data_IF_414531541143
#
_entry.id   IF_414531541143
#
_cell.length_a   1.000
_cell.length_b   1.000
_cell.length_c   1.000
_cell.angle_alpha   90.00
_cell.angle_beta   90.00
_cell.angle_gamma   90.00
#
_symmetry.space_group_name_H-M   'P 1'
#
loop_
_entity.id
_entity.type
_entity.pdbx_description
1 polymer ?
#
# COMPACT_ATOMS: atom_id res chain seq x y z
N UNK A 1 -78.62 -26.99 3.38
CA UNK A 1 -77.74 -26.81 5.23
C UNK A 1 -76.37 -26.68 5.00
N UNK A 2 -75.46 -25.45 5.07
CA UNK A 2 -73.94 -25.39 5.62
C UNK A 2 -73.26 -26.58 5.66
N UNK A 3 -72.12 -25.83 4.20
CA UNK A 3 -70.82 -25.13 4.19
C UNK A 3 -70.23 -24.82 5.52
N UNK A 4 -68.96 -25.59 5.17
CA UNK A 4 -68.01 -25.45 6.79
C UNK A 4 -66.73 -26.20 5.91
N UNK A 5 -66.14 -25.65 4.78
CA UNK A 5 -64.66 -24.01 5.25
C UNK A 5 -63.07 -25.18 6.50
N UNK A 6 -62.51 -25.37 5.14
CA UNK A 6 -60.93 -25.40 6.24
C UNK A 6 -60.07 -25.54 4.94
N UNK A 7 -59.33 -24.55 4.73
CA UNK A 7 -58.26 -23.82 3.73
C UNK A 7 -57.28 -23.99 4.49
N UNK A 8 -56.15 -24.90 4.60
CA UNK A 8 -54.59 -25.17 5.04
C UNK A 8 -54.19 -23.99 4.75
N UNK A 9 -54.09 -22.80 4.61
CA UNK A 9 -52.42 -22.24 4.28
C UNK A 9 -51.11 -22.60 5.34
N UNK A 10 -50.38 -23.38 4.20
CA UNK A 10 -49.16 -23.25 4.07
C UNK A 10 -48.18 -21.83 4.30
N UNK A 11 -48.07 -21.54 5.56
CA UNK A 11 -47.31 -20.40 5.48
C UNK A 11 -45.90 -21.05 5.10
N UNK A 12 -45.31 -20.81 4.19
CA UNK A 12 -43.64 -21.30 4.01
C UNK A 12 -43.23 -19.52 4.24
N UNK A 13 -42.54 -20.16 5.65
CA UNK A 13 -41.46 -18.96 5.83
C UNK A 13 -39.88 -18.99 4.69
N UNK A 14 -40.11 -18.25 3.83
CA UNK A 14 -39.31 -17.95 2.74
C UNK A 14 -38.22 -17.17 3.98
N UNK A 15 -37.37 -17.79 4.84
CA UNK A 15 -36.42 -17.25 5.25
C UNK A 15 -34.95 -16.74 3.76
N UNK A 16 -35.24 -15.47 3.21
CA UNK A 16 -34.40 -14.64 2.48
C UNK A 16 -32.97 -14.60 3.36
N UNK A 17 -32.46 -15.43 3.71
CA UNK A 17 -31.00 -15.08 3.73
C UNK A 17 -30.40 -14.16 2.99
N UNK A 18 -30.27 -12.93 3.50
CA UNK A 18 -29.38 -12.08 2.99
C UNK A 18 -28.58 -12.24 2.77
N UNK A 19 -27.68 -13.44 1.91
CA UNK A 19 -26.42 -13.43 1.53
C UNK A 19 -25.36 -11.93 1.63
N UNK A 20 -24.83 -12.02 2.64
CA UNK A 20 -24.10 -10.43 2.66
C UNK A 20 -23.19 -10.85 1.64
N UNK A 21 -23.19 -10.73 0.31
CA UNK A 21 -22.01 -10.09 -0.60
C UNK A 21 -21.15 -9.39 -0.31
N UNK A 22 -20.14 -9.78 0.53
CA UNK A 22 -19.12 -8.96 0.83
C UNK A 22 -18.40 -8.12 -0.19
N UNK A 23 -19.12 -6.82 -0.34
CA UNK A 23 -18.74 -6.71 -1.51
C UNK A 23 -17.30 -5.85 -1.52
N UNK A 24 -16.81 -6.50 -2.24
CA UNK A 24 -14.89 -6.35 -2.52
C UNK A 24 -14.79 -4.64 -2.98
N UNK A 25 -14.52 -4.20 -2.11
CA UNK A 25 -14.91 -2.51 -2.57
C UNK A 25 -13.64 -2.08 -3.63
N UNK A 26 -14.16 -1.74 -4.76
CA UNK A 26 -13.71 -1.68 -6.08
C UNK A 26 -14.05 0.04 -6.10
N UNK A 27 -12.83 0.23 -6.15
CA UNK A 27 -12.26 1.77 -6.96
C UNK A 27 -12.85 2.40 -8.05
N UNK A 28 -13.51 3.11 -8.81
CA UNK A 28 -13.16 3.50 -9.90
C UNK A 28 -12.97 4.84 -10.11
N UNK A 29 -11.89 4.99 -11.02
CA UNK A 29 -11.26 6.04 -11.20
C UNK A 29 -11.25 6.14 -13.00
N UNK A 30 -10.94 7.56 -13.24
CA UNK A 30 -11.20 7.64 -15.09
C UNK A 30 -10.24 6.95 -15.56
N UNK A 31 -9.39 6.38 -15.63
CA UNK A 31 -8.71 5.22 -16.20
C UNK A 31 -8.18 3.84 -15.49
N UNK A 32 -8.93 3.77 -14.72
CA UNK A 32 -8.62 2.14 -14.40
C UNK A 32 -9.32 2.06 -13.18
N UNK A 33 -9.62 0.83 -12.78
CA UNK A 33 -10.60 0.34 -11.38
C UNK A 33 -9.29 -0.30 -10.37
N UNK A 34 -8.93 -0.22 -9.15
CA UNK A 34 -8.55 -0.85 -8.21
C UNK A 34 -9.40 -1.25 -7.49
N UNK A 35 -8.96 -2.45 -6.86
CA UNK A 35 -10.00 -3.80 -6.37
C UNK A 35 -8.87 -4.23 -5.55
N UNK A 36 -9.64 -4.77 -3.74
CA UNK A 36 -9.15 -5.04 -3.08
C UNK A 36 -8.61 -6.59 -3.57
N UNK A 37 -7.58 -7.09 -3.06
CA UNK A 37 -7.22 -8.99 -3.41
C UNK A 37 -8.59 -9.43 -1.98
N UNK A 38 -8.97 -10.54 -2.53
CA UNK A 38 -9.93 -11.09 -1.25
C UNK A 38 -8.88 -11.68 -0.35
N UNK A 39 -8.20 -12.25 -0.94
CA UNK A 39 -7.32 -12.35 0.01
C UNK A 39 -6.04 -12.27 1.81
N UNK A 40 -6.93 -11.14 1.17
CA UNK A 40 -5.58 -9.87 1.87
C UNK A 40 -7.32 -8.66 2.97
N UNK A 41 -7.93 -9.70 3.76
CA UNK A 41 -9.13 -9.06 4.48
C UNK A 41 -8.40 -7.01 4.74
N UNK A 42 -7.22 -6.93 5.41
CA UNK A 42 -6.94 -6.15 6.51
C UNK A 42 -6.98 -4.37 5.39
N UNK A 43 -6.66 -4.65 4.08
CA UNK A 43 -6.38 -3.54 3.43
C UNK A 43 -7.30 -2.74 2.72
N UNK A 44 -7.47 -1.66 4.32
CA UNK A 44 -8.81 -0.53 4.03
C UNK A 44 -7.59 1.02 2.99
N UNK A 45 -8.48 0.93 1.87
CA UNK A 45 -7.92 2.80 1.30
C UNK A 45 -8.64 3.35 1.00
N UNK A 46 -8.61 5.06 1.24
CA UNK A 46 -9.37 6.09 1.05
C UNK A 46 -9.05 6.89 -0.39
N UNK A 47 -9.96 7.54 -1.27
CA UNK A 47 -9.44 8.00 -1.90
C UNK A 47 -8.50 9.22 -1.62
N UNK A 48 -7.93 10.04 -1.94
CA UNK A 48 -7.12 11.46 -0.91
C UNK A 48 -7.35 12.28 -2.21
N UNK A 49 -7.21 12.31 -3.38
CA UNK A 49 -7.43 12.89 -4.59
C UNK A 49 -7.65 12.02 -5.66
N UNK A 50 -8.36 12.70 -6.97
CA UNK A 50 -8.94 12.50 -8.13
C UNK A 50 -8.69 13.82 -8.98
N UNK A 51 -7.31 13.53 -10.43
CA UNK A 51 -7.49 14.26 -11.47
C UNK A 51 -7.47 13.54 -12.91
N UNK A 52 -7.87 13.89 -13.89
CA UNK A 52 -7.97 13.27 -14.97
C UNK A 52 -6.46 12.55 -15.43
N UNK A 53 -5.57 12.78 -14.95
CA UNK A 53 -4.05 11.55 -15.25
C UNK A 53 -3.58 11.12 -13.85
N UNK A 54 -3.73 11.21 -12.78
CA UNK A 54 -3.53 10.73 -11.50
C UNK A 54 -4.72 10.84 -10.42
N UNK A 55 -4.96 9.74 -9.57
CA UNK A 55 -5.65 9.52 -8.57
C UNK A 55 -4.29 8.58 -7.16
N UNK A 56 -5.03 9.36 -6.60
CA UNK A 56 -3.96 9.54 -5.20
C UNK A 56 -4.65 8.97 -3.85
N UNK A 57 -4.30 7.35 -3.38
CA UNK A 57 -4.73 6.73 -2.35
C UNK A 57 -4.14 7.17 -0.73
N UNK A 58 -4.81 6.73 0.23
CA UNK A 58 -4.36 6.39 1.50
C UNK A 58 -4.29 5.25 1.97
N UNK A 59 -3.13 4.48 2.54
CA UNK A 59 -3.05 2.92 2.48
C UNK A 59 -3.29 2.92 4.39
N UNK A 60 -4.44 2.99 4.92
CA UNK A 60 -5.06 3.06 5.82
C UNK A 60 -4.80 1.73 6.48
N UNK A 61 -4.57 0.69 5.72
CA UNK A 61 -4.81 -1.07 6.80
C UNK A 61 -3.55 -1.09 6.77
N UNK A 62 -2.35 -0.64 6.23
CA UNK A 62 -1.17 -0.82 5.66
C UNK A 62 -0.78 -0.63 7.77
N UNK A 63 -0.52 0.78 7.73
CA UNK A 63 0.41 1.52 9.14
C UNK A 63 -0.10 0.63 10.06
N UNK A 64 -1.13 0.21 10.74
CA UNK A 64 -0.93 -0.86 11.79
C UNK A 64 -0.29 -2.07 11.46
N UNK A 65 -0.30 -2.66 11.17
CA UNK A 65 0.78 -3.72 11.09
C UNK A 65 2.11 -3.69 10.73
N UNK A 66 2.82 -2.51 10.54
CA UNK A 66 4.09 -2.13 9.98
C UNK A 66 4.38 -1.52 11.40
N UNK A 67 4.21 -1.48 12.62
CA UNK A 67 4.14 -1.45 14.18
C UNK A 67 4.96 -2.04 14.72
N UNK A 68 6.69 -1.99 15.12
CA UNK A 68 7.33 -3.17 15.48
C UNK A 68 7.61 -2.85 16.93
N UNK A 69 8.28 -2.87 18.40
CA UNK A 69 8.85 -2.52 19.27
C UNK A 69 9.46 -3.31 20.46
N UNK A 70 10.59 -3.03 20.85
CA UNK A 70 10.64 -3.86 21.65
C UNK A 70 11.63 -3.59 22.75
N UNK A 71 11.70 -4.13 24.29
CA UNK A 71 12.05 -3.27 25.39
C UNK A 71 13.09 -4.92 25.80
N UNK A 72 14.10 -4.90 25.76
CA UNK A 72 15.09 -5.92 26.79
C UNK A 72 15.43 -5.40 28.11
N UNK A 73 14.73 -5.00 28.80
CA UNK A 73 14.67 -5.00 30.57
C UNK A 73 14.21 -6.25 31.15
N UNK A 74 15.08 -6.88 31.90
CA UNK A 74 14.88 -7.82 32.48
C UNK A 74 15.76 -9.06 31.62
N UNK A 75 16.26 -8.58 30.42
CA UNK A 75 16.99 -10.53 29.61
C UNK A 75 17.82 -9.15 28.78
N UNK A 76 18.92 -10.60 28.46
CA UNK A 76 20.04 -9.68 27.54
C UNK A 76 19.75 -8.92 26.68
N UNK A 77 18.76 -9.50 25.23
CA UNK A 77 18.32 -9.19 24.31
C UNK A 77 16.69 -9.57 23.78
N UNK A 78 16.30 -8.60 23.24
CA UNK A 78 14.85 -8.94 22.79
C UNK A 78 14.95 -8.28 21.63
N UNK A 79 13.72 -8.60 20.47
CA UNK A 79 13.53 -8.54 19.12
C UNK A 79 12.14 -8.36 18.54
N UNK A 80 11.35 -7.56 18.06
CA UNK A 80 10.14 -8.06 17.48
C UNK A 80 10.34 -7.56 15.85
N UNK A 81 9.92 -8.34 14.99
CA UNK A 81 9.33 -8.12 13.50
C UNK A 81 7.83 -7.77 13.47
N UNK A 82 7.81 -7.76 11.84
CA UNK A 82 6.36 -7.21 11.12
C UNK A 82 6.89 -6.93 9.57
N UNK A 83 6.05 -7.77 9.25
CA UNK A 83 5.78 -7.55 7.88
C UNK A 83 4.62 -7.55 7.69
N UNK A 84 4.24 -6.97 6.13
CA UNK A 84 2.49 -7.24 5.83
C UNK A 84 3.02 -6.65 4.19
N UNK A 85 2.21 -7.28 3.64
CA UNK A 85 2.43 -7.36 2.03
C UNK A 85 0.87 -6.95 2.09
N UNK A 86 0.68 -6.10 0.73
CA UNK A 86 -1.03 -5.66 0.27
C UNK A 86 -0.77 -5.91 -0.77
N UNK A 87 -1.51 -6.67 -1.23
CA UNK A 87 -1.80 -6.27 -3.36
C UNK A 87 -3.46 -6.06 -3.74
N UNK A 88 -3.26 -5.37 -4.39
CA UNK A 88 -4.14 -4.49 -4.93
C UNK A 88 -5.05 -5.15 -6.70
N UNK A 89 -5.70 -5.33 -7.24
CA UNK A 89 -6.43 -5.86 -8.58
C UNK A 89 -6.39 -4.33 -9.09
N UNK A 90 -5.66 -4.48 -10.31
CA UNK A 90 -5.50 -3.41 -11.17
C UNK A 90 -5.91 -3.66 -12.52
N UNK A 91 -7.05 -2.88 -12.93
CA UNK A 91 -8.09 -3.13 -14.52
C UNK A 91 -7.86 -2.02 -14.79
N UNK A 92 -6.63 -1.81 -16.36
CA UNK A 92 -6.93 -0.30 -17.01
C UNK A 92 -7.92 -0.69 -18.03
N UNK A 93 -8.53 0.65 -17.89
CA UNK A 93 -9.68 1.14 -18.77
C UNK A 93 -9.46 0.97 -19.97
N UNK A 94 -10.43 0.84 -20.94
CA UNK A 94 -9.78 0.93 -22.71
C UNK A 94 -9.39 2.13 -22.95
N UNK A 95 -8.48 2.50 -23.52
CA UNK A 95 -7.96 3.63 -24.17
C UNK A 95 -7.68 4.54 -23.00
N UNK A 96 -7.02 3.87 -22.05
CA UNK A 96 -5.80 4.41 -20.81
C UNK A 96 -4.40 3.27 -20.42
N UNK A 97 -3.43 4.29 -19.98
CA UNK A 97 -2.27 3.40 -19.83
C UNK A 97 -2.36 3.41 -18.70
N UNK A 98 -1.85 2.77 -17.55
CA UNK A 98 -1.02 3.38 -16.37
C UNK A 98 0.96 3.48 -16.94
N UNK A 99 0.96 5.06 -16.33
CA UNK A 99 2.28 5.49 -16.73
C UNK A 99 3.19 5.45 -15.37
N UNK A 100 3.05 5.14 -14.27
CA UNK A 100 3.71 4.80 -13.23
C UNK A 100 3.07 4.68 -11.44
N UNK A 101 3.57 4.35 -11.25
CA UNK A 101 2.69 4.24 -9.68
C UNK A 101 3.89 4.43 -8.64
N UNK A 102 3.38 5.61 -7.35
CA UNK A 102 4.78 6.13 -6.74
C UNK A 102 3.66 5.75 -5.46
N UNK A 103 4.60 5.67 -4.52
CA UNK A 103 4.16 5.01 -3.10
C UNK A 103 5.48 6.01 -2.28
N UNK A 104 4.37 7.17 -1.09
CA UNK A 104 5.40 8.16 -0.03
C UNK A 104 4.56 7.84 1.22
N UNK A 105 5.81 8.03 2.28
CA UNK A 105 5.11 7.50 3.39
C UNK A 105 6.72 8.10 3.58
N UNK A 106 6.39 7.70 5.78
CA UNK A 106 7.79 8.01 6.60
C UNK A 106 8.23 7.01 6.92
N UNK A 107 9.16 6.70 7.49
CA UNK A 107 9.92 5.95 8.52
C UNK A 107 10.12 6.64 10.00
N UNK A 108 9.47 6.00 10.69
CA UNK A 108 9.74 6.58 12.09
C UNK A 108 10.24 5.99 12.73
N UNK A 109 11.53 5.95 13.34
CA UNK A 109 12.11 5.16 14.44
C UNK A 109 12.56 5.85 16.42
N UNK A 110 12.47 5.18 17.06
CA UNK A 110 12.99 5.65 18.39
C UNK A 110 13.65 4.28 18.51
N UNK A 111 15.44 4.70 19.44
CA UNK A 111 16.51 3.82 19.51
C UNK A 111 17.16 4.65 21.22
N UNK A 112 16.80 3.62 22.15
CA UNK A 112 16.78 4.34 23.43
C UNK A 112 18.22 3.66 24.20
N UNK A 113 19.48 2.75 23.90
CA UNK A 113 20.02 2.27 24.24
C UNK A 113 20.47 2.60 25.64
N UNK A 114 20.64 1.07 26.44
CA UNK A 114 20.94 1.97 27.99
C UNK A 114 22.12 2.03 28.18
N UNK A 115 22.16 2.61 28.99
CA UNK A 115 22.95 3.91 29.45
C UNK A 115 23.88 3.64 30.80
N UNK A 116 25.23 2.88 30.72
CA UNK A 116 26.16 2.57 31.56
C UNK A 116 27.65 3.09 31.27
N UNK A 117 28.73 2.25 32.08
CA UNK A 117 30.25 2.45 31.55
C UNK A 117 29.83 1.65 30.30
N UNK A 118 29.61 0.29 29.93
CA UNK A 118 29.19 -0.19 29.06
C UNK A 118 27.89 0.01 28.39
N UNK A 119 27.64 0.96 27.01
CA UNK A 119 25.95 0.97 27.17
C UNK A 119 25.64 -0.05 26.33
N UNK A 120 24.36 -0.40 26.48
CA UNK A 120 23.39 -1.71 25.38
C UNK A 120 23.42 -0.96 24.43
N UNK A 121 22.86 -1.62 23.28
CA UNK A 121 22.80 -1.93 21.83
C UNK A 121 20.94 -1.31 21.44
N UNK A 122 20.24 -0.56 20.45
CA UNK A 122 19.74 -0.46 19.92
C UNK A 122 19.63 -0.15 18.71
N UNK A 123 18.86 -1.25 18.00
CA UNK A 123 19.00 -0.54 16.44
C UNK A 123 17.30 -0.89 16.01
N UNK A 124 17.29 -0.50 14.62
CA UNK A 124 15.64 -0.77 13.61
C UNK A 124 16.29 -0.79 12.35
N UNK A 125 15.76 -1.31 11.49
CA UNK A 125 15.66 -1.80 10.09
C UNK A 125 14.13 -1.45 9.70
N UNK A 126 14.29 -0.59 8.71
CA UNK A 126 12.51 -0.91 8.09
C UNK A 126 12.70 -0.52 6.35
N UNK A 127 12.14 -1.27 5.63
CA UNK A 127 12.04 -1.26 4.75
C UNK A 127 10.38 -0.99 3.95
N UNK A 128 10.24 -0.51 3.03
CA UNK A 128 9.40 -0.52 1.85
C UNK A 128 9.61 -0.60 0.24
N UNK A 129 8.94 -1.36 -0.11
CA UNK A 129 9.12 -1.59 -1.64
C UNK A 129 7.12 -1.85 -2.17
N UNK A 130 7.12 -1.26 -3.58
CA UNK A 130 6.01 -1.55 -4.99
C UNK A 130 6.52 -2.26 -5.81
N UNK A 131 5.71 -3.34 -5.88
CA UNK A 131 6.06 -3.70 -7.71
C UNK A 131 4.77 -3.91 -8.50
N UNK A 132 4.45 -3.59 -9.39
CA UNK A 132 3.18 -3.97 -10.55
C UNK A 132 3.54 -3.98 -12.12
N UNK A 133 3.05 -5.04 -12.35
CA UNK A 133 3.17 -5.47 -14.22
C UNK A 133 4.21 -6.58 -14.07
N UNK A 134 4.73 -7.25 -13.09
CA UNK A 134 5.95 -7.97 -13.13
C UNK A 134 7.69 -7.05 -13.92
N UNK A 135 7.07 -5.58 -12.95
CA UNK A 135 8.64 -4.59 -14.01
C UNK A 135 9.34 -4.48 -12.89
N UNK A 136 10.17 -3.30 -12.83
CA UNK A 136 11.50 -3.24 -11.98
C UNK A 136 10.48 -3.21 -10.55
N UNK A 137 10.79 -3.54 -9.11
CA UNK A 137 11.16 -2.94 -8.36
C UNK A 137 12.24 -2.35 -7.60
N UNK A 138 11.23 -1.23 -7.19
CA UNK A 138 12.32 -0.16 -6.35
C UNK A 138 11.50 -0.26 -4.65
N UNK A 139 12.44 0.20 -3.99
CA UNK A 139 12.54 0.26 -2.35
C UNK A 139 13.32 1.48 -2.34
N UNK A 140 12.94 1.59 -0.83
CA UNK A 140 13.11 2.63 0.36
C UNK A 140 13.83 1.84 1.42
N UNK A 141 14.67 2.01 2.15
CA UNK A 141 14.71 1.34 3.72
C UNK A 141 15.48 2.42 4.39
N UNK A 142 15.52 2.88 5.85
CA UNK A 142 16.21 3.16 6.70
C UNK A 142 16.44 2.35 7.97
N UNK A 143 17.85 2.87 8.44
CA UNK A 143 18.36 1.72 9.48
C UNK A 143 19.13 2.67 10.56
N UNK A 144 18.81 1.90 11.87
CA UNK A 144 19.49 3.02 12.81
C UNK A 144 18.89 4.28 12.78
N UNK A 145 17.46 4.24 12.42
CA UNK A 145 16.80 5.27 12.18
C UNK A 145 16.26 5.95 13.85
N UNK A 146 16.27 7.48 14.51
CA UNK A 146 16.42 7.40 15.62
C UNK A 146 15.71 9.12 15.06
N UNK A 147 14.06 9.02 14.84
CA UNK A 147 13.39 10.09 14.15
C UNK A 147 12.89 9.95 13.03
N UNK A 148 12.36 10.87 12.22
CA UNK A 148 11.48 10.65 11.06
C UNK A 148 12.58 10.98 9.69
N UNK A 149 11.72 10.06 9.09
CA UNK A 149 12.48 9.90 7.52
C UNK A 149 11.50 9.73 6.13
N UNK A 150 11.76 10.90 5.61
CA UNK A 150 10.20 10.54 4.16
C UNK A 150 10.82 9.61 3.61
N UNK A 151 10.40 8.91 2.61
CA UNK A 151 10.72 8.11 1.64
C UNK A 151 10.14 7.99 0.29
N UNK A 152 10.26 8.16 -0.75
CA UNK A 152 9.19 7.94 -2.19
C UNK A 152 9.96 6.84 -2.96
N UNK A 153 9.21 5.62 -3.32
CA UNK A 153 9.50 4.50 -4.10
C UNK A 153 8.66 4.93 -5.32
N UNK A 154 9.02 4.68 -6.44
CA UNK A 154 8.52 4.23 -7.87
C UNK A 154 8.31 3.70 -8.88
N UNK A 155 7.41 2.69 -9.31
CA UNK A 155 7.72 1.45 -10.09
C UNK A 155 8.57 2.29 -11.60
N UNK A 156 8.75 3.56 -11.27
CA UNK A 156 9.19 4.13 -13.16
C UNK A 156 8.17 4.33 -13.89
N UNK A 157 8.45 4.82 -15.51
CA UNK A 157 8.16 5.21 -16.42
C UNK A 157 7.44 2.72 -16.77
N UNK A 158 6.34 3.04 -17.22
CA UNK A 158 5.77 2.12 -17.30
C UNK A 158 4.77 2.12 -18.46
N UNK A 159 3.94 1.32 -19.59
CA UNK A 159 3.00 1.56 -20.01
C UNK A 159 2.02 0.17 -20.05
N UNK A 160 1.40 0.01 -18.58
CA UNK A 160 0.59 -1.41 -18.05
C UNK A 160 -0.74 -0.91 -18.62
N UNK A 161 -1.49 -1.90 -19.01
CA UNK A 161 -2.52 -2.03 -20.20
C UNK A 161 -3.07 -3.32 -19.27
N UNK A 162 -4.62 -3.56 -19.81
CA UNK A 162 -5.31 -4.77 -19.44
C UNK A 162 -5.46 -4.71 -17.54
N UNK A 163 -5.56 -6.16 -17.02
CA UNK A 163 -5.46 -6.72 -15.72
C UNK A 163 -4.17 -6.69 -15.11
N UNK A 164 -3.79 -6.32 -14.27
CA UNK A 164 -2.44 -6.65 -13.54
C UNK A 164 -2.44 -6.65 -11.79
N UNK A 165 -1.74 -6.88 -10.91
CA UNK A 165 -1.59 -6.97 -9.29
C UNK A 165 -0.38 -5.85 -9.04
N UNK A 166 -0.61 -4.53 -8.36
CA UNK A 166 0.35 -4.05 -7.57
C UNK A 166 -0.12 -4.88 -6.35
N UNK A 167 1.42 -5.07 -5.55
CA UNK A 167 1.63 -5.52 -4.29
C UNK A 167 2.99 -4.44 -3.70
N UNK A 168 2.84 -4.01 -2.41
CA UNK A 168 3.32 -3.43 -1.64
C UNK A 168 3.58 -4.56 -0.58
N UNK A 169 5.06 -4.00 -0.55
CA UNK A 169 5.86 -4.77 0.66
C UNK A 169 6.41 -4.06 1.77
N UNK A 170 5.83 -4.16 2.95
CA UNK A 170 6.67 -3.29 4.40
C UNK A 170 7.03 -4.18 5.11
N UNK A 171 8.16 -3.79 5.99
CA UNK A 171 8.79 -4.56 6.94
C UNK A 171 9.50 -3.48 8.05
N UNK A 172 9.40 -4.05 9.30
CA UNK A 172 10.19 -3.64 10.05
C UNK A 172 10.74 -4.39 11.10
N UNK A 173 12.07 -4.70 11.63
CA UNK A 173 12.58 -5.46 12.19
C UNK A 173 13.35 -4.25 13.45
N UNK A 174 13.22 -4.34 14.95
CA UNK A 174 13.41 -3.63 16.00
C UNK A 174 14.34 -4.87 16.81
N UNK A 175 15.89 -4.47 17.34
CA UNK A 175 16.33 -5.49 18.39
C UNK A 175 16.78 -4.17 19.30
N UNK A 176 16.86 -4.87 20.51
CA UNK A 176 17.41 -3.88 21.89
C UNK A 176 18.56 -4.88 22.53
N UNK A 177 19.65 -4.63 22.93
CA UNK A 177 20.50 -5.61 24.04
C UNK A 177 20.94 -4.99 25.08
N UNK A 178 20.35 -5.24 26.36
CA UNK A 178 20.70 -4.71 27.43
C UNK A 178 22.20 -4.90 27.98
N UNK A 179 22.35 -4.26 29.44
CA UNK A 179 23.73 -4.25 29.96
C UNK A 179 23.61 -4.77 31.12
N UNK A 180 24.62 -6.11 31.34
CA UNK A 180 24.50 -6.56 32.71
C UNK A 180 25.27 -5.37 34.13
N UNK A 181 24.18 -5.01 34.57
CA UNK A 181 24.28 -4.15 36.25
C UNK A 181 24.53 -5.08 37.11
N UNK A 182 25.80 -4.88 38.34
CA UNK A 182 26.07 -5.38 39.36
C UNK A 182 25.51 -4.34 40.41
N UNK A 183 24.95 -4.51 41.44
CA UNK A 183 25.26 -3.35 42.60
C UNK A 183 26.10 -3.83 43.54
N UNK A 184 27.40 -3.25 43.75
CA UNK A 184 28.32 -3.65 44.60
C UNK A 184 27.42 -3.62 45.97
N UNK A 185 26.99 -2.92 46.31
CA UNK A 185 26.31 -2.15 47.85
C UNK A 185 25.19 -3.31 47.94
N UNK A 186 24.29 -3.72 47.37
CA UNK A 186 23.15 -4.52 47.63
C UNK A 186 23.59 -5.84 46.93
N UNK A 187 24.38 -6.05 46.13
CA UNK A 187 24.74 -7.43 45.91
C UNK A 187 23.81 -7.94 44.89
N UNK A 188 22.70 -7.40 43.93
CA UNK A 188 21.65 -7.29 43.47
C UNK A 188 22.77 -7.16 41.80
N UNK A 189 21.88 -8.27 40.96
CA UNK A 189 22.35 -7.96 39.98
C UNK A 189 21.09 -8.12 38.87
N UNK A 190 21.02 -7.35 37.46
CA UNK A 190 19.90 -7.29 37.02
C UNK A 190 20.33 -6.82 35.66
N UNK A 191 19.36 -6.84 34.31
CA UNK A 191 19.90 -6.44 33.53
C UNK A 191 19.16 -4.62 32.87
N UNK A 192 20.01 -3.46 32.05
CA UNK A 192 19.81 -2.56 32.49
C UNK A 192 19.12 -2.20 30.72
N UNK A 193 17.54 -2.19 30.29
CA UNK A 193 16.86 -2.56 29.16
C UNK A 193 17.85 -1.51 28.14
N UNK A 194 17.61 -1.72 27.34
CA UNK A 194 17.54 -0.98 25.76
C UNK A 194 16.32 -1.11 25.55
N UNK A 195 15.67 -0.10 24.42
CA UNK A 195 14.26 0.13 23.81
C UNK A 195 14.89 0.47 22.57
N UNK A 196 13.86 -0.21 21.59
CA UNK A 196 13.92 0.42 20.27
C UNK A 196 12.40 0.07 19.38
N UNK A 197 12.17 0.95 18.64
CA UNK A 197 10.94 0.79 17.96
C UNK A 197 11.04 1.28 16.50
N UNK A 198 10.20 1.01 15.76
CA UNK A 198 10.01 1.38 14.16
C UNK A 198 8.98 1.43 13.96
N UNK A 199 8.31 2.46 12.74
CA UNK A 199 7.40 2.10 12.30
C UNK A 199 7.24 2.92 11.27
N UNK A 200 6.05 2.10 10.29
CA UNK A 200 5.66 3.01 8.57
C UNK A 200 4.61 3.79 8.98
N UNK A 201 4.39 5.03 8.22
CA UNK A 201 3.34 5.85 8.70
C UNK A 201 3.02 6.66 7.20
N UNK A 202 1.82 7.64 7.19
CA UNK A 202 1.30 8.32 6.12
C UNK A 202 1.35 8.04 4.85
N UNK A 203 1.43 6.49 4.54
CA UNK A 203 1.23 5.68 3.63
C UNK A 203 0.67 6.12 2.02
N UNK A 204 1.01 6.98 1.46
CA UNK A 204 0.09 7.18 0.14
C UNK A 204 0.50 6.83 -1.28
N UNK A 205 -0.54 6.09 -2.01
CA UNK A 205 0.05 5.63 -3.23
C UNK A 205 -0.64 6.44 -4.25
N UNK A 206 0.07 7.00 -5.69
CA UNK A 206 -0.08 7.66 -6.49
C UNK A 206 -0.37 7.09 -7.21
N UNK A 207 -1.70 6.93 -8.43
CA UNK A 207 -1.25 6.28 -9.33
C UNK A 207 -1.47 6.91 -10.94
N UNK A 208 -0.62 7.29 -11.48
CA UNK A 208 -0.44 7.89 -12.85
C UNK A 208 -0.94 7.28 -14.26
N UNK A 209 -2.27 7.91 -14.72
CA UNK A 209 -2.55 7.21 -16.02
C UNK A 209 -2.45 8.24 -17.29
N UNK A 210 -2.71 8.12 -18.58
CA UNK A 210 -2.45 8.79 -19.75
C UNK A 210 -3.22 8.27 -20.50
N UNK A 211 -3.77 8.96 -21.46
CA UNK A 211 -4.77 8.21 -22.56
C UNK A 211 -3.90 7.93 -23.96
N UNK A 212 -4.47 6.42 -24.34
CA UNK A 212 -3.98 5.34 -25.45
C UNK A 212 -4.38 6.44 -26.63
N UNK A 213 -3.58 6.97 -27.68
CA UNK A 213 -4.31 7.51 -28.35
C UNK A 213 -4.69 6.23 -29.72
N UNK A 214 -6.09 6.34 -29.48
CA UNK A 214 -6.79 4.97 -30.46
C UNK A 214 -5.98 5.39 -32.39
N UNK A 215 -5.94 4.34 -32.99
CA UNK A 215 -5.45 4.72 -34.02
C UNK A 215 -6.32 5.09 -35.05
N UNK A 216 -7.89 5.13 -34.98
CA UNK A 216 -8.30 6.81 -35.82
C UNK A 216 -7.75 7.98 -35.09
N UNK A 217 -7.22 8.16 -34.01
CA UNK A 217 -6.51 9.50 -33.65
C UNK A 217 -5.26 9.84 -34.67
N UNK A 218 -4.73 8.98 -35.41
CA UNK A 218 -3.29 8.71 -35.84
C UNK A 218 -3.85 9.10 -37.35
N UNK A 219 -4.86 8.06 -37.48
CA UNK A 219 -5.29 8.61 -39.25
C UNK A 219 -6.24 9.90 -39.02
N UNK A 220 -6.90 10.27 -38.16
CA UNK A 220 -7.29 11.63 -38.12
C UNK A 220 -6.39 12.63 -38.46
N UNK A 221 -4.84 12.77 -37.73
CA UNK A 221 -4.19 13.13 -37.39
C UNK A 221 -3.08 13.37 -39.33
N UNK A 222 -2.86 12.18 -40.02
CA UNK A 222 -2.29 12.01 -40.99
C UNK A 222 -3.40 12.89 -42.37
N UNK A 223 -4.62 12.36 -42.07
CA UNK A 223 -5.31 12.74 -42.99
C UNK A 223 -5.34 14.49 -42.65
N UNK A 224 -5.54 14.92 -41.85
CA UNK A 224 -5.54 16.44 -41.78
C UNK A 224 -4.51 16.99 -42.04
N UNK A 225 -2.94 16.65 -41.59
CA UNK A 225 -1.77 17.01 -42.17
C UNK A 225 -1.56 16.31 -43.96
N UNK A 226 -1.79 15.32 -44.45
CA UNK A 226 -1.98 15.73 -45.92
C UNK A 226 -2.92 16.88 -46.77
N UNK A 227 -4.04 16.54 -46.03
CA UNK A 227 -5.06 17.94 -45.99
C UNK A 227 -4.13 19.48 -46.60
N UNK A 228 -3.48 19.95 -45.13
CA UNK A 228 -2.99 20.51 -45.40
C UNK A 228 -1.88 20.84 -46.44
N UNK A 229 -1.09 20.13 -46.67
CA UNK A 229 -0.01 19.69 -47.56
C UNK A 229 -0.89 20.01 -49.02
N UNK A 230 -2.21 19.49 -49.19
CA UNK A 230 -2.47 19.32 -50.97
C UNK A 230 -2.81 21.28 -50.47
N UNK A 231 -3.64 21.62 -50.00
CA UNK A 231 -3.98 23.24 -50.01
C UNK A 231 -2.81 23.95 -50.33
N UNK A 232 -1.88 23.84 -49.27
CA UNK A 232 -0.68 24.26 -49.51
C UNK A 232 -0.21 24.00 -51.12
N UNK A 233 0.01 23.11 -51.40
CA UNK A 233 0.13 22.75 -52.97
C UNK A 233 -0.48 23.86 -53.98
N UNK A 234 -1.79 23.80 -54.09
CA UNK A 234 -2.80 24.52 -54.57
C UNK A 234 -2.37 25.94 -54.29
N UNK A 235 -2.07 26.88 -53.87
CA UNK A 235 -2.16 28.14 -53.00
C UNK A 235 -0.46 28.77 -53.66
N UNK A 236 0.17 27.62 -53.98
CA UNK A 236 1.37 27.83 -55.34
C UNK A 236 1.28 27.97 -56.63
N UNK A 237 0.21 27.33 -57.32
CA UNK A 237 0.19 27.21 -58.36
C UNK A 237 -0.99 28.50 -58.58
#
# INVERSE_FOLDING_TARGET
MQLLARALSAAVLLCAGTAYADNIPVYEATGFTLTRNELDPVVNISVLSEAPGSTTFWLEGMEPNLIASTDSSYQQYSYDYKSFDAYYGLAVKAGYRITSITVNGNFAGELYPAQWTMPGDANNAMNFSVNAGGGYFDNASATDLHGLQEFKVTTGPMALEGETVVALHGSVDVGAESVFYYDEISGEQYWLGSQAAGNLNWLRMTVNVSPVPEPGTWAMLTVGLAGLAAARRYRRR
#
